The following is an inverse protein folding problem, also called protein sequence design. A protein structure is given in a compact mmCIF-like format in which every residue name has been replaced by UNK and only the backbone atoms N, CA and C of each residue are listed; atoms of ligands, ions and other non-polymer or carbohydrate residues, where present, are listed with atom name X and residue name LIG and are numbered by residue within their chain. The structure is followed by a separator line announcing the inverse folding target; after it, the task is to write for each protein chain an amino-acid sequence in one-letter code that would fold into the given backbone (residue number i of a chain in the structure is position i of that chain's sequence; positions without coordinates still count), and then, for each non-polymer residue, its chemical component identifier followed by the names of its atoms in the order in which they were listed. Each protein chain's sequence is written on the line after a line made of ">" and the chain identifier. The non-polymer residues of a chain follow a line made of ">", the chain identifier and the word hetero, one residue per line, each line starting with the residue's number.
data_IF_515773993124
#
_entry.id   IF_515773993124
#
_cell.length_a   1.000
_cell.length_b   1.000
_cell.length_c   1.000
_cell.angle_alpha   90.00
_cell.angle_beta   90.00
_cell.angle_gamma   90.00
#
_symmetry.space_group_name_H-M   'P 1'
#
loop_
_entity.id
_entity.type
_entity.pdbx_description
1 polymer ?
#
# COMPACT_ATOMS: atom_id res chain seq x y z
N UNK A 1 -34.99 -2.14 16.94
CA UNK A 1 -35.25 -2.11 15.35
C UNK A 1 -33.67 -1.95 14.61
N UNK A 2 -33.09 -3.51 14.66
CA UNK A 2 -32.05 -3.69 14.29
C UNK A 2 -31.39 -5.00 13.86
N UNK A 3 -32.39 -5.68 13.59
CA UNK A 3 -32.82 -7.08 13.07
C UNK A 3 -32.53 -7.70 11.32
N UNK A 4 -32.61 -6.51 10.41
CA UNK A 4 -33.18 -6.99 9.25
C UNK A 4 -31.37 -6.84 8.16
N UNK A 5 -29.89 -5.86 8.87
CA UNK A 5 -28.83 -5.56 8.61
C UNK A 5 -28.52 -7.40 8.30
N UNK A 6 -28.80 -7.72 9.60
CA UNK A 6 -27.76 -9.23 10.44
C UNK A 6 -28.54 -10.08 8.66
N UNK A 7 -29.48 -10.18 8.72
CA UNK A 7 -30.23 -11.61 7.65
C UNK A 7 -30.07 -10.78 6.26
N UNK A 8 -29.38 -10.02 6.07
CA UNK A 8 -29.39 -9.18 4.81
C UNK A 8 -27.77 -9.93 4.78
N UNK A 9 -27.02 -9.78 5.97
CA UNK A 9 -25.53 -10.54 5.50
C UNK A 9 -25.37 -11.69 5.36
N UNK A 10 -26.39 -12.44 6.40
CA UNK A 10 -26.35 -13.92 6.51
C UNK A 10 -27.41 -14.25 5.43
N UNK A 11 -27.92 -13.56 4.27
CA UNK A 11 -28.31 -14.19 2.74
C UNK A 11 -27.05 -14.22 1.87
N UNK A 12 -26.75 -13.11 2.42
CA UNK A 12 -25.19 -12.25 1.47
C UNK A 12 -24.09 -13.79 1.76
N UNK A 13 -23.95 -14.67 3.03
CA UNK A 13 -23.49 -15.84 3.51
C UNK A 13 -23.56 -17.05 2.75
N UNK A 14 -24.88 -17.26 2.29
CA UNK A 14 -24.94 -18.32 1.46
C UNK A 14 -24.82 -17.95 -0.58
N UNK A 15 -23.98 -16.40 -0.66
CA UNK A 15 -23.61 -16.83 -1.97
C UNK A 15 -22.13 -17.06 -2.17
N UNK A 16 -21.74 -17.68 -2.88
CA UNK A 16 -20.94 -18.22 -3.22
C UNK A 16 -19.75 -17.18 -2.95
N UNK A 17 -18.72 -16.75 -3.12
CA UNK A 17 -18.22 -15.51 -3.00
C UNK A 17 -17.94 -15.29 -4.31
N UNK A 18 -17.53 -16.10 -5.63
CA UNK A 18 -17.70 -16.14 -6.78
C UNK A 18 -19.22 -15.34 -7.61
N UNK A 19 -20.28 -15.41 -7.01
CA UNK A 19 -21.08 -14.94 -7.84
C UNK A 19 -21.27 -13.51 -7.16
N UNK A 20 -20.91 -13.39 -6.25
CA UNK A 20 -20.60 -11.50 -5.46
C UNK A 20 -19.70 -11.26 -6.74
N UNK A 21 -18.52 -11.71 -6.57
CA UNK A 21 -17.16 -11.21 -7.19
C UNK A 21 -17.69 -10.87 -8.79
N UNK A 22 -18.61 -11.76 -10.07
CA UNK A 22 -19.17 -12.01 -10.76
C UNK A 22 -20.01 -10.83 -10.70
N UNK A 23 -21.05 -10.52 -10.05
CA UNK A 23 -22.28 -9.87 -10.22
C UNK A 23 -21.54 -7.95 -10.20
N UNK A 24 -20.49 -7.44 -9.48
CA UNK A 24 -19.73 -6.70 -9.33
C UNK A 24 -19.03 -6.33 -10.76
N UNK A 25 -18.49 -7.72 -11.32
CA UNK A 25 -17.45 -7.67 -12.84
C UNK A 25 -18.62 -6.89 -13.92
N UNK A 26 -19.66 -7.75 -13.75
CA UNK A 26 -20.38 -7.97 -14.44
C UNK A 26 -21.11 -6.31 -15.46
N UNK A 27 -20.89 -5.27 -13.49
CA UNK A 27 -21.42 -4.43 -13.59
C UNK A 27 -20.79 -3.38 -14.29
N UNK A 28 -19.51 -3.81 -14.17
CA UNK A 28 -18.37 -2.67 -14.16
C UNK A 28 -17.70 -2.54 -15.70
N UNK A 29 -17.29 -4.18 -16.32
CA UNK A 29 -16.95 -4.40 -17.77
C UNK A 29 -17.51 -5.33 -18.18
N UNK A 30 -16.93 -6.30 -19.20
CA UNK A 30 -17.24 -7.82 -20.23
C UNK A 30 -16.51 -8.74 -19.54
N UNK A 31 -16.71 -9.91 -19.46
CA UNK A 31 -15.77 -10.71 -19.43
C UNK A 31 -14.44 -11.01 -19.81
N UNK A 32 -14.32 -10.78 -21.51
CA UNK A 32 -13.44 -10.88 -22.44
C UNK A 32 -12.54 -9.36 -22.11
N UNK A 33 -13.05 -8.24 -21.62
CA UNK A 33 -12.13 -7.30 -21.47
C UNK A 33 -11.32 -7.35 -19.96
N UNK A 34 -11.99 -7.69 -19.02
CA UNK A 34 -11.31 -9.02 -17.73
C UNK A 34 -10.14 -9.37 -17.93
N UNK A 35 -10.38 -10.54 -18.96
CA UNK A 35 -9.58 -11.79 -19.58
C UNK A 35 -8.51 -10.76 -19.75
N UNK A 36 -8.42 -9.80 -20.79
CA UNK A 36 -7.67 -9.58 -20.96
C UNK A 36 -6.75 -8.44 -20.28
N UNK A 37 -7.67 -7.98 -19.02
CA UNK A 37 -6.62 -7.03 -18.47
C UNK A 37 -6.03 -8.25 -17.74
N UNK A 38 -6.44 -9.23 -16.88
CA UNK A 38 -5.75 -9.68 -15.98
C UNK A 38 -4.70 -10.95 -16.94
N UNK A 39 -4.74 -11.18 -17.93
CA UNK A 39 -4.04 -12.17 -19.17
C UNK A 39 -4.08 -13.86 -18.80
N UNK A 40 -5.76 -13.91 -18.69
CA UNK A 40 -5.88 -15.18 -18.43
C UNK A 40 -7.15 -15.38 -19.64
N UNK A 41 -7.13 -16.86 -19.38
CA UNK A 41 -8.51 -17.09 -20.73
C UNK A 41 -10.26 -16.84 -19.96
N UNK A 42 -10.78 -16.54 -20.69
CA UNK A 42 -12.27 -16.26 -20.16
C UNK A 42 -12.78 -17.87 -19.19
N UNK A 43 -12.22 -18.47 -20.10
CA UNK A 43 -13.13 -20.36 -19.26
C UNK A 43 -12.49 -20.24 -17.62
N UNK A 44 -11.07 -19.53 -17.74
CA UNK A 44 -11.03 -19.37 -15.93
C UNK A 44 -11.47 -18.36 -14.85
N UNK A 45 -11.97 -17.40 -15.80
CA UNK A 45 -12.81 -16.07 -14.90
C UNK A 45 -14.38 -16.83 -14.72
N UNK A 46 -14.85 -17.99 -15.13
CA UNK A 46 -15.75 -18.41 -14.89
C UNK A 46 -15.53 -19.66 -13.95
N UNK A 47 -14.87 -20.70 -14.35
CA UNK A 47 -14.31 -21.23 -13.34
C UNK A 47 -13.91 -20.47 -11.96
N UNK A 48 -13.27 -19.55 -12.36
CA UNK A 48 -13.10 -18.71 -10.39
C UNK A 48 -14.77 -17.94 -10.22
N UNK A 49 -15.93 -17.84 -10.78
CA UNK A 49 -16.79 -17.10 -10.61
C UNK A 49 -17.82 -18.66 -10.08
N UNK A 50 -17.47 -19.92 -10.59
CA UNK A 50 -18.41 -20.83 -10.08
C UNK A 50 -17.80 -21.76 -8.76
N UNK A 51 -16.01 -21.18 -8.60
CA UNK A 51 -15.62 -21.55 -6.91
C UNK A 51 -16.23 -21.04 -5.52
N UNK A 52 -17.08 -21.49 -4.70
CA UNK A 52 -17.33 -21.75 -3.43
C UNK A 52 -16.23 -21.10 -2.73
N UNK A 53 -15.20 -21.18 -3.05
CA UNK A 53 -14.10 -20.51 -2.83
C UNK A 53 -12.86 -19.84 -3.52
N UNK A 54 -13.20 -18.74 -3.54
CA UNK A 54 -11.61 -17.85 -4.49
C UNK A 54 -11.02 -17.32 -3.76
N UNK A 55 -9.88 -17.57 -3.82
CA UNK A 55 -8.78 -16.73 -2.97
C UNK A 55 -8.65 -15.47 -3.00
N UNK A 56 -8.26 -15.03 -2.11
CA UNK A 56 -8.03 -13.43 -1.62
C UNK A 56 -7.40 -12.40 -2.66
N UNK A 57 -6.09 -13.03 -3.32
CA UNK A 57 -5.47 -12.58 -4.29
C UNK A 57 -5.96 -12.44 -5.63
N UNK A 58 -6.92 -13.47 -5.98
CA UNK A 58 -7.48 -13.43 -7.28
C UNK A 58 -8.53 -12.41 -6.87
N UNK A 59 -8.86 -12.12 -5.64
CA UNK A 59 -9.91 -11.07 -5.89
C UNK A 59 -9.43 -9.70 -5.88
N UNK A 60 -7.90 -9.16 -5.01
CA UNK A 60 -7.34 -8.21 -5.19
C UNK A 60 -7.17 -7.92 -6.85
N UNK A 61 -6.59 -8.99 -7.41
CA UNK A 61 -6.30 -8.36 -9.14
C UNK A 61 -7.12 -8.49 -9.86
N UNK A 62 -8.50 -8.74 -9.59
CA UNK A 62 -9.97 -8.52 -10.19
C UNK A 62 -10.31 -7.14 -9.71
N UNK A 63 -10.31 -6.99 -8.61
CA UNK A 63 -10.45 -5.12 -7.94
C UNK A 63 -9.69 -4.50 -8.78
N UNK A 64 -8.12 -4.36 -8.65
CA UNK A 64 -7.35 -3.69 -9.21
C UNK A 64 -7.14 -3.51 -10.87
N UNK A 65 -7.67 -4.79 -11.81
CA UNK A 65 -8.44 -4.37 -12.81
C UNK A 65 -9.86 -3.86 -13.08
N UNK A 66 -10.54 -3.92 -12.22
CA UNK A 66 -11.76 -3.26 -12.31
C UNK A 66 -11.84 -1.73 -11.03
N UNK A 67 -11.02 -1.34 -10.95
CA UNK A 67 -10.80 -0.42 -9.66
C UNK A 67 -12.15 -0.38 -8.98
N UNK A 68 -12.05 -1.75 -7.88
CA UNK A 68 -12.94 -2.20 -7.04
C UNK A 68 -12.53 -2.06 -5.65
N UNK A 69 -12.86 -2.14 -4.68
CA UNK A 69 -12.10 -2.13 -3.20
C UNK A 69 -13.06 -3.49 -2.78
N UNK A 70 -12.80 -4.66 -2.64
CA UNK A 70 -13.69 -5.40 -2.25
C UNK A 70 -13.41 -6.18 -0.93
N UNK A 71 -12.44 -4.59 0.11
CA UNK A 71 -13.22 -5.16 1.10
C UNK A 71 -14.37 -4.75 2.12
N UNK A 72 -14.91 -4.43 1.33
CA UNK A 72 -16.58 -4.24 1.98
C UNK A 72 -17.69 -5.37 1.80
N UNK A 73 -17.52 -6.01 0.97
CA UNK A 73 -18.22 -7.47 0.75
C UNK A 73 -17.15 -8.57 1.52
N UNK A 74 -15.50 -8.86 1.93
CA UNK A 74 -15.02 -9.50 2.21
C UNK A 74 -14.38 -9.17 3.47
N UNK A 75 -14.97 -8.50 4.78
CA UNK A 75 -14.39 -7.88 5.42
C UNK A 75 -13.19 -8.80 6.19
N UNK A 76 -14.03 -10.04 6.49
CA UNK A 76 -13.81 -10.72 7.44
C UNK A 76 -12.34 -11.86 6.38
N UNK A 77 -12.28 -11.79 5.38
CA UNK A 77 -11.25 -12.12 4.59
C UNK A 77 -9.64 -11.02 4.62
N UNK A 78 -9.98 -9.72 4.50
CA UNK A 78 -9.10 -8.83 4.67
C UNK A 78 -8.70 -8.73 5.76
N UNK A 79 -9.69 -8.97 6.99
CA UNK A 79 -9.11 -8.60 8.16
C UNK A 79 -7.88 -9.67 8.47
N UNK A 80 -8.24 -11.12 8.51
CA UNK A 80 -7.37 -12.41 8.21
C UNK A 80 -6.15 -12.21 7.70
N UNK A 81 -6.32 -11.08 6.69
CA UNK A 81 -4.43 -10.83 5.94
C UNK A 81 -3.82 -9.80 6.62
N UNK A 82 -4.41 -8.48 7.63
CA UNK A 82 -3.88 -8.06 8.24
C UNK A 82 -2.33 -7.73 9.68
N UNK A 83 -2.24 -9.17 9.73
CA UNK A 83 -0.94 -9.58 10.20
C UNK A 83 -0.24 -10.19 8.96
N UNK A 84 -0.64 -10.83 7.77
CA UNK A 84 0.46 -11.27 6.44
C UNK A 84 0.84 -9.99 5.64
N UNK A 85 1.95 -9.12 5.54
CA UNK A 85 2.21 -8.14 4.63
C UNK A 85 1.74 -8.63 3.02
N UNK A 86 1.15 -7.93 2.47
CA UNK A 86 0.15 -8.68 1.07
C UNK A 86 1.36 -8.77 0.06
N UNK A 87 2.70 -8.08 0.62
CA UNK A 87 3.93 -8.47 -0.03
C UNK A 87 4.65 -9.84 0.02
N UNK A 88 4.81 -10.32 1.29
CA UNK A 88 4.80 -11.98 1.78
C UNK A 88 3.81 -12.35 0.63
N UNK A 89 2.76 -12.61 0.59
CA UNK A 89 2.22 -13.64 -0.60
C UNK A 89 2.01 -13.65 -1.56
N UNK A 90 2.55 -12.18 -2.31
CA UNK A 90 3.16 -11.92 -3.55
C UNK A 90 4.72 -12.05 -4.08
N UNK A 91 5.90 -11.88 -2.84
CA UNK A 91 6.83 -12.47 -3.01
C UNK A 91 6.75 -13.84 -3.60
N UNK A 92 6.16 -14.72 -2.92
CA UNK A 92 6.60 -16.42 -2.72
C UNK A 92 6.22 -16.45 -3.76
N UNK A 93 5.20 -15.84 -5.20
CA UNK A 93 4.59 -16.67 -6.14
C UNK A 93 5.67 -15.93 -7.49
N UNK A 94 6.52 -15.19 -7.59
CA UNK A 94 6.79 -14.58 -8.81
C UNK A 94 8.26 -14.86 -9.04
N UNK A 95 8.71 -15.78 -9.25
CA UNK A 95 10.00 -16.21 -9.68
C UNK A 95 9.88 -16.27 -11.03
N UNK A 96 9.03 -15.96 -11.81
CA UNK A 96 8.88 -16.00 -12.54
C UNK A 96 7.65 -14.90 -13.78
N UNK A 97 7.58 -14.04 -14.04
CA UNK A 97 6.66 -13.19 -14.93
C UNK A 97 7.06 -11.73 -15.02
N UNK A 98 7.20 -11.04 -16.38
CA UNK A 98 7.17 -9.45 -16.11
C UNK A 98 6.36 -8.45 -15.60
N UNK A 99 5.37 -8.96 -15.50
CA UNK A 99 4.47 -8.54 -14.57
C UNK A 99 3.90 -7.69 -13.55
N UNK A 100 4.87 -8.66 -12.90
CA UNK A 100 4.84 -8.23 -11.59
C UNK A 100 6.02 -7.01 -11.31
N UNK A 101 6.94 -6.34 -12.28
CA UNK A 101 7.58 -5.21 -11.99
C UNK A 101 6.34 -4.15 -11.76
N UNK A 102 5.30 -4.33 -12.74
CA UNK A 102 4.10 -3.27 -12.65
C UNK A 102 3.16 -3.14 -11.44
N UNK A 103 3.19 -3.77 -10.55
CA UNK A 103 2.68 -3.96 -9.74
C UNK A 103 3.48 -3.88 -7.90
N UNK A 104 4.84 -4.37 -8.63
CA UNK A 104 5.98 -3.74 -7.38
C UNK A 104 6.11 -2.13 -7.46
N UNK A 105 6.25 -1.30 -8.38
CA UNK A 105 5.97 -0.35 -9.02
C UNK A 105 5.05 0.70 -8.45
N UNK A 106 3.75 0.42 -8.63
CA UNK A 106 2.64 0.75 -8.05
C UNK A 106 2.79 0.70 -6.34
N UNK A 107 3.27 -0.26 -5.79
CA UNK A 107 2.99 -0.23 -4.13
C UNK A 107 4.09 0.30 -3.76
N UNK A 108 5.95 0.53 -4.38
CA UNK A 108 6.70 1.79 -4.52
C UNK A 108 6.13 2.95 -4.54
N UNK A 109 6.10 3.15 -4.94
CA UNK A 109 5.44 4.67 -5.45
C UNK A 109 3.88 5.18 -4.53
N UNK A 110 3.09 4.39 -4.24
CA UNK A 110 2.60 4.42 -3.06
C UNK A 110 2.88 4.78 -1.68
N UNK A 111 4.26 3.81 -1.29
CA UNK A 111 5.04 3.67 -0.21
C UNK A 111 5.91 5.27 -0.22
N UNK A 112 6.19 5.68 -1.61
CA UNK A 112 7.46 6.87 -1.62
C UNK A 112 5.67 8.14 -1.21
N UNK A 113 5.02 8.39 -1.88
CA UNK A 113 4.02 8.75 -1.82
C UNK A 113 3.19 9.42 -0.17
N UNK A 114 3.50 8.28 0.70
CA UNK A 114 3.08 7.94 1.74
C UNK A 114 4.22 9.06 2.63
N UNK A 115 5.36 8.38 2.41
CA UNK A 115 6.81 8.93 3.50
C UNK A 115 6.43 10.56 2.87
N UNK A 116 6.29 10.64 1.20
CA UNK A 116 6.68 12.49 1.06
C UNK A 116 5.64 13.20 1.83
N UNK A 117 3.92 12.81 2.23
CA UNK A 117 3.08 13.35 2.74
C UNK A 117 3.36 13.51 4.39
N UNK A 118 3.70 12.54 5.20
CA UNK A 118 4.43 12.41 6.49
C UNK A 118 5.85 13.48 6.20
N UNK A 119 6.43 13.65 5.29
CA UNK A 119 7.45 14.38 5.28
C UNK A 119 7.14 16.03 5.54
N UNK A 120 5.98 16.38 4.86
CA UNK A 120 5.41 17.20 4.77
C UNK A 120 4.72 17.71 5.95
N UNK A 121 4.12 16.73 6.26
CA UNK A 121 3.36 17.31 7.88
C UNK A 121 4.41 17.54 8.72
N UNK A 122 5.07 17.18 9.00
CA UNK A 122 6.56 17.06 9.97
C UNK A 122 6.90 18.57 9.73
N UNK A 123 7.30 18.46 8.24
CA UNK A 123 7.76 20.33 8.20
C UNK A 123 6.52 20.98 8.15
N UNK A 124 5.60 21.29 8.42
CA UNK A 124 4.60 22.33 8.56
C UNK A 124 4.42 22.08 9.88
N UNK A 125 4.70 21.25 10.49
CA UNK A 125 4.48 21.10 12.33
C UNK A 125 5.79 22.12 12.99
N UNK A 126 6.63 21.93 12.06
CA UNK A 126 8.59 22.57 12.76
C UNK A 126 8.45 24.03 12.12
N UNK A 127 7.69 24.00 11.00
CA UNK A 127 7.64 25.34 10.52
C UNK A 127 6.41 26.56 10.88
N UNK A 128 5.52 26.09 12.04
CA UNK A 128 4.40 26.73 12.45
C UNK A 128 4.92 27.29 14.00
N UNK A 129 6.42 27.77 14.34
CA UNK A 129 6.83 28.36 15.10
C UNK A 129 7.11 29.96 14.74
N UNK A 130 6.28 30.54 14.29
CA UNK A 130 6.72 32.04 14.31
C UNK A 130 7.79 32.40 16.01
N UNK A 131 8.91 32.41 15.91
CA UNK A 131 9.87 33.03 17.23
C UNK A 131 8.77 34.79 17.01
N UNK A 132 8.41 35.45 18.29
CA UNK A 132 8.26 36.97 18.24
C UNK A 132 9.33 37.46 18.99
N UNK A 133 10.68 38.31 18.36
CA UNK A 133 10.82 39.12 19.10
C UNK A 133 12.41 39.24 18.75
N UNK A 134 12.86 40.35 18.46
CA UNK A 134 14.37 40.86 18.89
C UNK A 134 15.61 40.92 18.03
N UNK A 135 15.79 41.85 17.02
CA UNK A 135 17.06 42.29 17.13
C UNK A 135 16.60 43.82 16.42
N UNK A 136 17.34 44.92 17.38
CA UNK A 136 18.79 45.26 16.65
C UNK A 136 19.75 45.61 17.77
N UNK A 137 21.24 45.48 17.94
CA UNK A 137 21.94 46.48 17.42
C UNK A 137 23.53 46.19 18.11
N UNK A 138 24.01 46.17 16.87
CA UNK A 138 26.06 45.68 17.61
C UNK A 138 27.07 46.78 18.28
N UNK A 139 28.10 45.80 17.90
CA UNK A 139 29.49 46.80 18.36
C UNK A 139 30.47 45.47 18.76
N UNK A 140 31.62 45.26 17.77
CA UNK A 140 32.95 44.72 17.95
C UNK A 140 33.31 46.30 18.74
N UNK A 141 34.99 45.49 19.11
CA UNK A 141 35.89 44.54 19.10
C UNK A 141 36.44 44.23 20.11
N UNK A 142 37.17 43.16 20.24
CA UNK A 142 38.43 42.43 21.33
C UNK A 142 38.78 41.33 21.15
N UNK A 143 40.45 41.47 21.21
CA UNK A 143 41.35 40.57 20.45
C UNK A 143 42.54 39.73 21.51
N UNK A 144 41.85 38.01 20.56
CA UNK A 144 43.12 37.14 21.07
C UNK A 144 44.18 36.28 22.22
N UNK A 145 44.24 35.64 22.32
CA UNK A 145 44.76 34.31 21.29
C UNK A 145 44.51 32.89 21.91
N UNK A 146 44.47 31.88 21.44
CA UNK A 146 44.24 30.55 22.01
C UNK A 146 45.72 29.52 23.40
N UNK A 147 45.49 28.82 23.28
CA UNK A 147 46.23 27.70 22.37
C UNK A 147 46.23 26.25 22.23
N UNK A 148 46.67 25.75 21.24
CA UNK A 148 47.30 23.78 20.93
C UNK A 148 45.94 22.96 21.07
N UNK A 149 46.10 22.73 19.70
CA UNK A 149 45.83 21.27 19.30
C UNK A 149 46.54 20.09 19.73
N UNK A 150 46.78 19.08 20.81
CA UNK A 150 47.38 17.92 20.18
C UNK A 150 46.73 16.66 19.67
N UNK A 151 46.90 16.00 19.00
CA UNK A 151 46.41 14.66 17.90
C UNK A 151 46.32 13.97 18.32
N UNK A 152 45.84 12.65 18.21
CA UNK A 152 46.14 11.39 17.87
C UNK A 152 45.92 10.87 16.19
N UNK A 153 46.91 10.24 16.35
CA UNK A 153 47.44 9.82 14.75
C UNK A 153 45.91 8.69 14.71
N UNK A 154 46.21 8.36 13.09
CA UNK A 154 45.20 6.91 12.75
C UNK A 154 46.69 6.34 12.02
N UNK A 155 47.23 5.09 12.51
CA UNK A 155 47.76 3.98 11.43
C UNK A 155 46.58 3.09 10.87
N UNK A 156 46.68 2.66 9.78
CA UNK A 156 45.82 1.39 9.58
C UNK A 156 46.95 0.69 9.19
N UNK A 157 46.77 -0.86 9.73
CA UNK A 157 47.15 -1.95 9.78
C UNK A 157 47.49 -2.48 8.39
N UNK A 158 48.25 -3.06 7.48
CA UNK A 158 48.13 -3.69 6.48
C UNK A 158 49.05 -4.82 6.55
N UNK A 159 48.94 -5.99 6.57
CA UNK A 159 49.11 -7.63 5.81
C UNK A 159 48.00 -8.32 5.91
#
# INVERSE_FOLDING_TARGET
>A
MVGWYKLHTMLSMILNKGEIVERIVRNKIGISELARKLNVSRTSIYNWFEQEYISIYTICKIGNAIGHDFSNEFPEEFSKIGNKTFIDLYLQKNNTEPYASNSVQYWMNKYISLLEKHNDLLNRMSNSNPESGGQPTGVHPGTVPGPKNSGQQFSPLSH
#
